data_IF_347282991788
#
_entry.id   IF_347282991788
#
_cell.length_a   1.000
_cell.length_b   1.000
_cell.length_c   1.000
_cell.angle_alpha   90.00
_cell.angle_beta   90.00
_cell.angle_gamma   90.00
#
_symmetry.space_group_name_H-M   'P 1'
#
loop_
_entity.id
_entity.type
_entity.pdbx_description
1 polymer ?
#
# COMPACT_ATOMS: atom_id res chain seq x y z
N UNK A 1 7.84 -14.81 0.50
CA UNK A 1 6.47 -14.32 0.22
C UNK A 1 6.17 -13.61 -1.12
N UNK A 2 5.72 -12.54 -1.82
CA UNK A 2 5.30 -11.74 -2.12
C UNK A 2 4.50 -10.79 -1.85
N UNK A 3 4.71 -9.39 -2.11
CA UNK A 3 3.84 -8.17 -1.19
C UNK A 3 3.63 -7.61 -2.79
N UNK A 4 2.42 -7.07 -2.52
CA UNK A 4 2.10 -6.40 -3.69
C UNK A 4 1.34 -5.04 -3.34
N UNK A 5 1.53 -3.88 -3.85
CA UNK A 5 0.80 -2.64 -3.25
C UNK A 5 0.04 -1.66 -4.37
N UNK A 6 -0.44 -1.29 -4.18
CA UNK A 6 -1.43 -0.48 -5.52
C UNK A 6 -1.59 1.11 -4.82
N UNK A 7 -0.95 1.56 -5.32
CA UNK A 7 -0.96 3.22 -5.53
C UNK A 7 -0.18 3.86 -6.22
N UNK A 8 -1.12 5.11 -6.50
CA UNK A 8 -0.13 5.83 -7.87
C UNK A 8 0.47 7.18 -6.79
N UNK A 9 2.17 6.97 -7.55
CA UNK A 9 2.76 7.80 -7.01
C UNK A 9 3.16 9.25 -7.02
N UNK A 10 2.30 9.32 -8.23
CA UNK A 10 2.21 10.94 -8.74
C UNK A 10 0.92 11.55 -7.95
N UNK A 11 -0.06 10.99 -7.83
CA UNK A 11 -1.32 11.91 -7.28
C UNK A 11 -2.23 10.87 -5.69
N UNK A 12 -2.76 11.67 -4.96
CA UNK A 12 -3.34 11.35 -3.95
C UNK A 12 -4.71 10.48 -4.14
N UNK A 13 -4.13 9.13 -4.92
CA UNK A 13 -5.72 8.60 -4.80
C UNK A 13 -5.67 7.63 -3.91
N UNK A 14 -6.92 6.97 -3.59
CA UNK A 14 -7.30 5.90 -3.02
C UNK A 14 -8.08 4.92 -3.65
N UNK A 15 -7.07 3.63 -3.67
CA UNK A 15 -7.35 2.80 -4.27
C UNK A 15 -7.77 1.73 -3.51
N UNK A 16 -9.04 0.97 -3.80
CA UNK A 16 -10.05 -0.15 -3.15
C UNK A 16 -9.20 -1.08 -3.81
N UNK A 17 -9.09 -2.53 -3.09
CA UNK A 17 -9.46 -3.93 -3.78
C UNK A 17 -10.77 -3.94 -3.22
N UNK A 18 -11.57 -3.76 -3.57
CA UNK A 18 -13.03 -4.08 -3.85
C UNK A 18 -13.46 -5.79 -3.86
N UNK A 19 -12.96 -6.50 -4.99
CA UNK A 19 -13.27 -7.90 -5.74
C UNK A 19 -12.41 -8.66 -4.86
N UNK A 20 -11.52 -8.45 -4.33
CA UNK A 20 -10.09 -9.34 -3.70
C UNK A 20 -9.46 -10.04 -4.31
N UNK A 21 -8.81 -11.04 -4.35
CA UNK A 21 -7.77 -11.71 -5.08
C UNK A 21 -7.67 -12.85 -5.62
N UNK A 22 -7.79 -13.14 -7.15
CA UNK A 22 -8.15 -14.67 -7.23
C UNK A 22 -6.60 -15.38 -7.54
N UNK A 23 -6.39 -15.73 -7.08
CA UNK A 23 -5.21 -16.91 -7.51
C UNK A 23 -5.11 -18.37 -7.25
N UNK A 24 -4.42 -19.19 -7.79
CA UNK A 24 -4.35 -20.91 -8.41
C UNK A 24 -3.44 -21.13 -7.55
N UNK A 25 -4.24 -22.59 -6.66
CA UNK A 25 -3.38 -23.47 -6.22
C UNK A 25 -1.71 -23.57 -6.30
N UNK A 26 -1.15 -23.62 -5.88
CA UNK A 26 -0.89 -23.82 -4.19
C UNK A 26 -0.80 -22.48 -3.04
N UNK A 27 -0.95 -21.47 -4.17
CA UNK A 27 -0.77 -20.35 -3.89
C UNK A 27 -1.94 -19.39 -2.75
N UNK A 28 -2.16 -19.00 -1.91
CA UNK A 28 -2.72 -18.18 -1.64
C UNK A 28 -2.64 -16.61 -1.21
N UNK A 29 -3.51 -15.95 -1.62
CA UNK A 29 -3.36 -14.26 -1.33
C UNK A 29 -3.64 -13.65 -0.05
N UNK A 30 -3.64 -13.32 1.25
CA UNK A 30 -3.92 -12.66 2.05
C UNK A 30 -4.06 -10.42 2.11
N UNK A 31 -5.13 -10.34 1.75
CA UNK A 31 -5.45 -8.47 1.40
C UNK A 31 -5.37 -8.09 3.50
N UNK A 32 -4.14 -7.00 3.58
CA UNK A 32 -4.20 -6.39 4.28
C UNK A 32 -4.68 -5.04 4.24
N UNK A 33 -5.54 -4.44 5.38
CA UNK A 33 -6.19 -2.86 4.26
C UNK A 33 -4.97 -2.10 5.64
N UNK A 34 -4.51 -0.83 4.88
CA UNK A 34 -3.39 -0.11 5.53
C UNK A 34 -3.53 0.30 7.22
N UNK A 35 -3.05 0.35 8.11
CA UNK A 35 -3.30 1.46 9.37
C UNK A 35 -3.81 2.80 9.24
N UNK A 36 -4.70 3.25 9.07
CA UNK A 36 -4.85 4.94 8.68
C UNK A 36 -4.29 5.53 9.69
N UNK A 37 -4.21 5.51 11.17
CA UNK A 37 -3.86 5.67 12.01
C UNK A 37 -2.22 6.56 11.70
N UNK A 38 -1.39 5.34 11.67
CA UNK A 38 -0.04 5.19 11.23
C UNK A 38 0.33 5.91 9.63
N UNK A 39 -0.49 5.80 8.88
CA UNK A 39 0.11 6.65 7.77
C UNK A 39 -0.82 8.08 7.75
N UNK A 40 -1.37 8.79 8.97
CA UNK A 40 -1.75 10.02 9.30
C UNK A 40 -0.79 10.71 10.11
N UNK A 41 -0.06 9.51 10.85
CA UNK A 41 0.92 9.96 11.73
C UNK A 41 2.29 10.15 10.79
N UNK A 42 2.74 9.39 9.22
CA UNK A 42 3.97 9.29 8.95
C UNK A 42 3.77 10.64 7.65
N UNK A 43 2.43 10.73 7.68
CA UNK A 43 2.36 12.30 6.63
C UNK A 43 2.75 13.37 7.45
N UNK A 44 1.78 13.39 8.76
CA UNK A 44 2.10 14.82 9.81
C UNK A 44 3.93 14.64 9.44
N UNK A 45 5.01 13.67 9.96
CA UNK A 45 6.01 13.84 10.21
C UNK A 45 6.86 14.02 8.68
N UNK A 46 6.34 13.90 7.79
CA UNK A 46 6.94 14.14 6.51
C UNK A 46 6.62 15.98 6.12
N UNK A 47 5.19 16.20 6.26
CA UNK A 47 4.89 17.26 6.18
C UNK A 47 5.99 18.64 6.73
N UNK A 48 5.71 18.16 8.18
CA UNK A 48 6.96 19.00 9.04
C UNK A 48 8.37 19.14 8.22
N UNK A 49 9.04 17.94 7.80
CA UNK A 49 10.34 17.51 6.65
C UNK A 49 10.47 18.22 5.21
N UNK A 50 9.37 18.90 4.66
CA UNK A 50 9.45 19.13 3.46
C UNK A 50 8.75 20.87 3.59
N UNK A 51 9.15 22.20 2.84
CA UNK A 51 8.59 22.97 2.53
C UNK A 51 7.30 22.65 1.60
N UNK A 52 6.33 23.99 2.23
CA UNK A 52 5.33 24.03 1.25
C UNK A 52 5.16 23.26 -0.02
N UNK A 53 6.22 24.25 -0.77
CA UNK A 53 6.30 24.13 -2.15
C UNK A 53 6.63 22.52 -2.87
N UNK A 54 6.45 21.95 -2.18
CA UNK A 54 7.01 20.47 -2.47
C UNK A 54 6.26 19.30 -1.65
N UNK A 55 5.14 20.02 -1.05
CA UNK A 55 3.90 18.55 -0.75
C UNK A 55 3.66 17.97 -1.74
N UNK A 56 3.26 18.66 -3.45
CA UNK A 56 2.89 17.91 -4.56
C UNK A 56 4.00 16.78 -4.64
N UNK A 57 4.88 16.58 -4.34
CA UNK A 57 6.06 16.01 -4.68
C UNK A 57 6.15 14.76 -3.22
N UNK A 58 5.50 14.97 -2.65
CA UNK A 58 5.49 14.02 -1.44
C UNK A 58 4.85 12.17 -1.67
N UNK A 59 5.26 11.15 -1.92
CA UNK A 59 4.85 9.68 -2.44
C UNK A 59 4.14 9.40 -1.29
N UNK A 60 3.16 10.33 -0.56
CA UNK A 60 2.25 9.32 0.53
C UNK A 60 1.05 8.17 0.05
N UNK A 61 0.80 8.10 -0.88
CA UNK A 61 0.18 7.14 -1.45
C UNK A 61 0.37 5.67 -0.98
N UNK A 62 1.22 5.23 -0.65
CA UNK A 62 2.14 3.99 -0.64
C UNK A 62 1.35 3.76 0.93
N UNK A 63 1.26 4.38 1.93
CA UNK A 63 0.74 4.48 3.42
C UNK A 63 -0.65 4.31 2.95
N UNK A 64 -1.22 4.57 2.46
CA UNK A 64 -2.91 4.52 2.49
C UNK A 64 -2.97 2.70 1.33
N UNK A 65 -2.13 2.40 1.10
CA UNK A 65 -2.55 0.94 -0.16
C UNK A 65 -2.69 -0.03 1.03
N UNK A 66 -3.75 -1.01 0.46
CA UNK A 66 -3.81 -2.08 0.79
C UNK A 66 -3.02 -3.18 0.77
N UNK A 67 -2.54 -4.17 1.32
CA UNK A 67 -1.27 -4.82 1.39
C UNK A 67 -1.94 -6.25 0.51
N UNK A 68 -0.89 -6.76 -0.23
CA UNK A 68 -1.85 -8.58 -0.83
C UNK A 68 -0.42 -8.82 -0.62
N UNK A 69 -0.09 -9.88 0.50
CA UNK A 69 0.63 -10.77 1.04
C UNK A 69 -0.05 -12.68 0.15
N UNK A 70 1.38 -12.60 -0.77
CA UNK A 70 1.22 -14.01 -1.53
C UNK A 70 2.33 -14.92 -1.03
N UNK A 71 1.67 -16.28 -0.69
CA UNK A 71 2.36 -17.59 -0.46
C UNK A 71 2.06 -18.50 -1.31
N UNK A 72 3.13 -18.87 -1.53
CA UNK A 72 3.04 -20.31 -2.28
C UNK A 72 3.77 -21.54 -1.48
N UNK A 73 3.01 -22.79 -1.63
CA UNK A 73 3.82 -24.03 -1.00
C UNK A 73 4.88 -24.03 -1.52
N UNK A 74 6.08 -24.56 -0.85
CA UNK A 74 7.30 -24.93 -1.44
C UNK A 74 7.23 -26.41 -2.30
N UNK A 75 7.30 -26.10 -4.12
CA UNK A 75 7.78 -27.06 -4.78
C UNK A 75 8.28 -28.37 -3.91
N UNK A 76 7.65 -29.45 -4.08
CA UNK A 76 8.59 -30.82 -3.50
C UNK A 76 9.73 -31.34 -4.90
#
# INVERSE_FOLDING_TARGET
GLEIRQYDPTFYVSYEITRGVEIAAPCRAEIEKPDRAAADAYVQKELQSVPEDQFEVLEIGEQYADRISLTCEPSS
#
